data_IF_936291971938
#
_entry.id   IF_936291971938
#
_cell.length_a   1.000
_cell.length_b   1.000
_cell.length_c   1.000
_cell.angle_alpha   90.00
_cell.angle_beta   90.00
_cell.angle_gamma   90.00
#
_symmetry.space_group_name_H-M   'P 1'
#
loop_
_entity.id
_entity.type
_entity.pdbx_description
1 polymer ?
#
# COMPACT_ATOMS: atom_id res chain seq x y z
N UNK A 1 5.54 17.92 24.78
CA UNK A 1 6.16 17.32 23.08
C UNK A 1 5.61 18.17 22.04
N UNK A 2 7.20 19.20 21.39
CA UNK A 2 7.02 19.60 20.36
C UNK A 2 6.34 18.33 19.48
N UNK A 3 5.54 18.87 18.40
CA UNK A 3 5.16 18.47 17.09
C UNK A 3 5.22 19.06 16.03
N UNK A 4 6.12 18.90 15.35
CA UNK A 4 6.52 20.09 14.00
C UNK A 4 4.95 19.39 13.10
N UNK A 5 4.77 20.44 12.68
CA UNK A 5 2.88 20.23 12.01
C UNK A 5 3.20 21.47 10.85
N UNK A 6 2.91 20.90 9.97
CA UNK A 6 2.80 22.24 8.68
C UNK A 6 1.28 22.96 8.74
N UNK A 7 0.42 22.18 8.78
CA UNK A 7 -0.84 22.20 9.39
C UNK A 7 -2.04 22.01 9.87
N UNK A 8 -2.90 22.24 10.65
CA UNK A 8 -3.91 22.27 11.77
C UNK A 8 -4.58 22.93 11.37
N UNK A 9 -6.10 22.19 11.13
CA UNK A 9 -7.45 22.76 10.42
C UNK A 9 -8.18 22.17 11.74
N UNK A 10 -9.08 23.30 11.89
CA UNK A 10 -10.29 22.69 12.16
C UNK A 10 -11.28 22.36 11.08
N UNK A 11 -12.08 20.75 11.31
CA UNK A 11 -12.96 20.76 10.96
C UNK A 11 -14.25 20.23 11.76
N UNK A 12 -15.62 19.86 10.64
CA UNK A 12 -16.72 19.49 11.36
C UNK A 12 -16.47 18.54 12.67
N UNK A 13 -15.88 17.76 12.62
CA UNK A 13 -15.76 16.60 13.42
C UNK A 13 -14.42 16.73 14.02
N UNK A 14 -13.75 17.47 13.77
CA UNK A 14 -12.56 17.69 14.85
C UNK A 14 -11.36 18.06 14.26
N UNK A 15 -10.15 17.97 14.58
CA UNK A 15 -8.92 18.61 14.27
C UNK A 15 -7.84 17.98 13.37
N UNK A 16 -7.95 18.22 11.97
CA UNK A 16 -6.79 17.66 10.82
C UNK A 16 -5.46 18.45 11.30
N UNK A 17 -4.85 17.24 11.19
CA UNK A 17 -3.04 18.08 11.80
C UNK A 17 -2.76 16.94 10.66
N UNK A 18 -1.30 17.64 9.60
CA UNK A 18 -0.80 17.39 8.87
C UNK A 18 0.84 17.93 9.05
N UNK A 19 1.63 16.13 9.49
CA UNK A 19 3.55 16.61 10.15
C UNK A 19 3.74 16.72 9.06
N UNK A 20 5.08 17.54 9.78
CA UNK A 20 6.15 17.63 8.13
C UNK A 20 7.05 16.09 8.00
N UNK A 21 7.22 15.28 8.73
CA UNK A 21 7.99 14.45 8.89
C UNK A 21 7.29 13.38 9.35
N UNK A 22 7.87 12.12 9.09
CA UNK A 22 7.53 10.65 9.37
C UNK A 22 7.72 10.36 10.94
N UNK A 23 8.56 10.77 11.26
CA UNK A 23 9.08 10.89 12.69
C UNK A 23 7.99 11.50 13.62
N UNK A 24 8.01 12.83 13.57
CA UNK A 24 6.69 13.53 14.38
C UNK A 24 4.95 12.78 14.01
N UNK A 25 4.86 12.17 12.98
CA UNK A 25 3.64 11.41 12.69
C UNK A 25 3.55 10.16 13.32
N UNK A 26 4.71 9.52 13.30
CA UNK A 26 4.91 7.84 14.69
C UNK A 26 4.53 8.89 16.15
N UNK A 27 5.77 9.84 16.60
CA UNK A 27 5.63 10.42 17.70
C UNK A 27 3.96 10.51 17.90
N UNK A 28 3.60 11.53 17.65
CA UNK A 28 1.82 12.16 17.62
C UNK A 28 1.18 10.94 17.60
N UNK A 29 0.76 9.59 16.92
CA UNK A 29 0.09 8.98 17.14
C UNK A 29 0.40 7.65 17.90
N UNK A 30 2.05 7.60 18.83
CA UNK A 30 2.00 7.13 19.83
C UNK A 30 1.63 8.00 20.96
N UNK A 31 1.66 9.35 21.04
CA UNK A 31 0.87 9.92 21.97
C UNK A 31 -0.40 10.14 22.14
N UNK A 32 -1.08 10.40 20.84
CA UNK A 32 -3.01 10.19 20.93
C UNK A 32 -2.81 8.91 21.46
N UNK A 33 -2.15 7.96 21.02
CA UNK A 33 -2.74 6.12 21.85
C UNK A 33 -2.26 6.13 23.35
N UNK A 34 -1.30 6.75 23.78
CA UNK A 34 -0.90 7.01 25.43
C UNK A 34 -2.04 7.65 25.96
N UNK A 35 -2.15 8.93 25.51
CA UNK A 35 -3.65 9.42 26.14
C UNK A 35 -4.82 9.14 25.85
N UNK A 36 -5.16 8.47 25.26
CA UNK A 36 -6.35 7.20 24.84
C UNK A 36 -7.31 7.77 24.52
N UNK A 37 -6.88 9.65 23.09
CA UNK A 37 -7.82 10.28 22.66
C UNK A 37 -7.89 9.41 21.25
N UNK A 38 -9.31 8.91 20.72
CA UNK A 38 -9.59 8.34 19.43
C UNK A 38 -9.36 9.38 18.61
N UNK A 39 -8.73 9.04 17.29
CA UNK A 39 -8.29 9.20 16.38
C UNK A 39 -8.14 9.07 15.09
N UNK A 40 -7.75 9.45 13.72
CA UNK A 40 -7.91 8.74 12.67
C UNK A 40 -7.03 9.03 12.01
N UNK A 41 -6.01 8.08 11.14
CA UNK A 41 -4.77 8.02 10.71
C UNK A 41 -5.05 7.23 9.39
N UNK A 42 -4.03 8.07 8.43
CA UNK A 42 -3.98 7.20 7.18
C UNK A 42 -2.54 6.57 7.34
N UNK A 43 -2.23 5.34 6.62
CA UNK A 43 -0.88 4.49 6.35
C UNK A 43 0.14 5.45 5.88
N UNK A 44 1.04 5.11 6.13
CA UNK A 44 2.34 6.21 5.81
C UNK A 44 2.31 5.44 4.05
N UNK A 45 2.96 6.71 3.45
CA UNK A 45 2.85 6.30 1.64
C UNK A 45 4.50 5.34 2.12
N UNK A 46 5.53 5.09 2.42
CA UNK A 46 6.76 4.70 2.35
C UNK A 46 6.00 3.04 3.04
N UNK A 47 4.62 2.94 3.77
CA UNK A 47 4.15 1.87 4.35
C UNK A 47 3.38 0.91 2.97
N UNK A 48 3.14 1.80 2.48
CA UNK A 48 2.12 0.97 1.20
C UNK A 48 2.36 0.19 0.22
N UNK A 49 2.46 -1.04 0.86
CA UNK A 49 3.29 -2.02 -0.48
C UNK A 49 2.20 -1.50 -1.90
N UNK A 50 2.67 -1.95 -3.03
CA UNK A 50 2.07 -1.76 -4.70
C UNK A 50 1.19 -2.74 -4.95
N UNK A 51 0.20 -2.74 -5.36
CA UNK A 51 -0.87 -4.01 -5.83
C UNK A 51 -0.82 -3.73 -7.24
N UNK A 52 -0.35 -4.77 -8.13
CA UNK A 52 -0.86 -4.66 -9.69
C UNK A 52 -1.76 -5.79 -9.31
N UNK A 53 -2.70 -5.40 -10.76
CA UNK A 53 -3.90 -6.31 -11.20
C UNK A 53 -3.45 -6.99 -12.88
N UNK A 54 -2.87 -7.88 -13.11
CA UNK A 54 -2.02 -8.60 -14.47
C UNK A 54 -3.45 -8.88 -14.82
N UNK A 55 -4.00 -8.49 -16.27
CA UNK A 55 -5.52 -9.27 -16.95
C UNK A 55 -5.15 -10.34 -17.97
N UNK A 56 -5.85 -10.85 -18.17
CA UNK A 56 -6.07 -11.98 -19.21
C UNK A 56 -5.00 -13.05 -19.31
N UNK A 57 -4.60 -13.07 -17.98
CA UNK A 57 -3.37 -14.31 -17.34
C UNK A 57 -3.90 -15.56 -17.45
N UNK A 58 -3.49 -16.48 -18.43
CA UNK A 58 -3.51 -17.71 -18.14
C UNK A 58 -4.04 -18.36 -17.02
N UNK A 59 -4.80 -19.44 -17.03
CA UNK A 59 -5.17 -19.87 -15.42
C UNK A 59 -4.47 -21.08 -15.14
N UNK A 60 -3.53 -21.84 -16.00
CA UNK A 60 -2.70 -22.75 -16.16
C UNK A 60 -1.57 -22.50 -15.38
N UNK A 61 -1.07 -21.72 -15.92
CA UNK A 61 0.36 -21.10 -15.39
C UNK A 61 0.31 -20.94 -13.58
N UNK A 62 1.01 -21.16 -12.90
CA UNK A 62 1.00 -21.31 -11.44
C UNK A 62 1.82 -19.97 -11.07
N UNK A 63 1.23 -19.64 -10.04
CA UNK A 63 1.70 -18.07 -9.44
C UNK A 63 3.56 -18.04 -9.01
N UNK A 64 4.06 -19.14 -8.67
CA UNK A 64 5.30 -18.79 -8.53
C UNK A 64 5.49 -18.20 -10.12
N UNK A 65 5.74 -19.06 -11.11
CA UNK A 65 6.08 -19.11 -12.29
C UNK A 65 6.09 -17.23 -12.22
N UNK A 66 4.79 -17.03 -12.24
CA UNK A 66 4.39 -15.31 -12.63
C UNK A 66 5.42 -14.59 -11.58
N UNK A 67 5.85 -15.18 -10.51
CA UNK A 67 6.55 -14.17 -9.85
C UNK A 67 7.88 -13.75 -9.74
N UNK A 68 8.42 -15.15 -9.89
CA UNK A 68 9.88 -15.65 -11.06
C UNK A 68 9.46 -14.72 -12.34
N UNK A 69 8.81 -14.58 -13.12
CA UNK A 69 8.94 -13.55 -14.77
C UNK A 69 8.63 -12.35 -13.96
N UNK A 70 7.93 -11.60 -12.63
CA UNK A 70 7.78 -10.23 -12.74
C UNK A 70 9.12 -10.40 -11.85
N UNK A 71 10.39 -10.93 -11.04
CA UNK A 71 11.32 -10.81 -10.48
C UNK A 71 12.46 -10.22 -11.54
N UNK A 72 12.07 -11.24 -12.47
CA UNK A 72 13.42 -11.23 -13.77
C UNK A 72 13.29 -10.26 -14.65
N UNK A 73 11.90 -9.32 -14.50
CA UNK A 73 11.98 -8.13 -15.25
C UNK A 73 12.49 -6.55 -13.99
N UNK A 74 12.49 -7.31 -12.74
CA UNK A 74 13.46 -6.18 -12.21
C UNK A 74 12.11 -5.93 -10.73
N UNK A 75 11.37 -6.39 -10.86
CA UNK A 75 10.84 -5.90 -9.87
C UNK A 75 9.91 -6.72 -9.00
N UNK A 76 10.85 -5.61 -7.25
CA UNK A 76 10.58 -6.84 -6.00
C UNK A 76 8.96 -7.25 -5.94
N UNK A 77 8.67 -8.57 -5.96
CA UNK A 77 7.89 -8.80 -5.57
C UNK A 77 7.53 -9.65 -4.32
N UNK A 78 6.69 -9.26 -3.04
CA UNK A 78 6.39 -10.14 -1.98
C UNK A 78 5.65 -10.94 -1.62
N UNK A 79 4.38 -11.29 -2.56
CA UNK A 79 3.68 -12.21 -3.03
C UNK A 79 2.85 -11.67 -4.28
N UNK A 80 2.73 -13.34 -4.89
CA UNK A 80 1.80 -13.22 -6.29
C UNK A 80 0.55 -14.25 -6.01
N UNK A 81 -0.91 -13.70 -5.98
CA UNK A 81 -2.39 -14.35 -5.63
C UNK A 81 -3.22 -14.60 -6.80
N UNK A 82 -3.37 -15.63 -7.27
CA UNK A 82 -4.45 -16.14 -7.85
C UNK A 82 -5.71 -15.85 -7.46
N UNK A 83 -6.77 -14.56 -8.35
CA UNK A 83 -8.02 -14.10 -7.64
C UNK A 83 -9.20 -14.98 -8.39
N UNK A 84 -9.77 -15.35 -7.73
CA UNK A 84 -10.79 -16.37 -7.31
C UNK A 84 -12.51 -15.16 -7.87
N UNK A 85 -13.78 -16.01 -8.36
CA UNK A 85 -14.64 -15.47 -7.85
C UNK A 85 -15.28 -15.96 -6.62
N UNK A 86 -16.52 -15.51 -6.10
CA UNK A 86 -17.20 -15.62 -4.95
C UNK A 86 -17.25 -17.23 -4.74
N UNK A 87 -17.97 -18.01 -6.06
CA UNK A 87 -18.26 -18.92 -6.14
C UNK A 87 -17.07 -19.97 -6.20
N UNK A 88 -15.75 -19.45 -6.31
CA UNK A 88 -14.60 -20.34 -5.96
C UNK A 88 -13.86 -20.66 -7.62
N UNK A 89 -14.49 -20.05 -8.61
CA UNK A 89 -14.03 -20.03 -10.04
C UNK A 89 -13.05 -18.99 -10.27
N UNK A 90 -11.29 -20.14 -10.92
CA UNK A 90 -10.22 -19.35 -10.68
C UNK A 90 -10.77 -18.57 -12.02
N UNK A 91 -9.96 -17.26 -11.43
CA UNK A 91 -10.19 -16.02 -12.84
C UNK A 91 -8.46 -15.95 -13.51
N UNK A 92 -8.59 -15.32 -14.58
CA UNK A 92 -7.38 -14.89 -15.96
C UNK A 92 -6.94 -13.62 -15.03
N UNK A 93 -7.57 -13.55 -13.87
CA UNK A 93 -6.35 -12.19 -12.85
C UNK A 93 -5.86 -13.23 -12.16
N UNK A 94 -4.62 -12.50 -11.72
CA UNK A 94 -3.58 -12.20 -10.90
C UNK A 94 -2.81 -10.83 -10.32
N UNK A 95 -3.29 -10.78 -9.01
CA UNK A 95 -2.79 -10.30 -7.78
C UNK A 95 -1.20 -10.38 -7.83
N UNK A 96 -0.54 -9.38 -8.05
CA UNK A 96 1.01 -9.08 -7.61
C UNK A 96 1.25 -8.04 -6.72
N UNK A 97 1.85 -8.27 -5.35
CA UNK A 97 1.94 -7.56 -4.64
C UNK A 97 2.96 -6.89 -4.49
N UNK A 98 3.64 -5.68 -4.65
CA UNK A 98 5.00 -5.30 -4.86
C UNK A 98 5.78 -4.97 -3.57
N UNK A 99 6.94 -4.55 -3.71
CA UNK A 99 7.85 -3.68 -2.69
C UNK A 99 7.32 -2.44 -3.22
N UNK A 100 7.19 -1.43 -2.28
CA UNK A 100 7.52 -0.26 -3.04
C UNK A 100 9.09 0.46 -3.45
N UNK A 101 8.70 0.83 -4.75
CA UNK A 101 10.34 1.14 -5.36
C UNK A 101 9.82 1.73 -6.11
N UNK A 102 10.73 2.74 -6.72
CA UNK A 102 10.18 3.53 -7.93
C UNK A 102 9.69 3.31 -9.46
N UNK A 103 10.53 2.42 -9.46
CA UNK A 103 10.65 1.43 -10.66
C UNK A 103 9.42 0.59 -11.02
N UNK A 104 8.62 -0.10 -9.37
CA UNK A 104 7.27 -0.41 -9.54
C UNK A 104 5.97 0.61 -9.60
N UNK A 105 6.53 1.80 -9.43
CA UNK A 105 5.55 3.02 -9.34
C UNK A 105 4.96 3.22 -11.21
N UNK A 106 6.44 3.29 -11.79
CA UNK A 106 5.98 3.31 -13.46
C UNK A 106 6.17 2.48 -14.04
N UNK A 107 5.34 1.25 -13.57
CA UNK A 107 3.85 -0.09 -14.27
C UNK A 107 3.02 0.36 -14.92
N UNK A 108 2.51 1.58 -13.63
CA UNK A 108 1.68 2.57 -14.06
C UNK A 108 1.79 3.09 -14.92
N UNK A 109 2.18 3.48 -15.41
CA UNK A 109 2.74 5.29 -15.76
C UNK A 109 2.27 5.00 -17.93
N UNK A 110 2.93 3.35 -17.90
CA UNK A 110 2.77 3.33 -19.69
C UNK A 110 1.35 2.12 -19.78
N UNK A 111 0.64 1.98 -18.76
CA UNK A 111 -1.38 1.33 -19.16
C UNK A 111 -1.96 2.42 -19.44
#
# INVERSE_FOLDING_TARGET
MHINYSRAQNTSQGIKIITNTIDSFRKFNSYLIKAKIPFHTFALEEERKIKAVIKRFPIEIETEAVKDDVEKQGYPVTAVHRMHRRDGTTLGLVLAILERSDQARELFKNL
#
